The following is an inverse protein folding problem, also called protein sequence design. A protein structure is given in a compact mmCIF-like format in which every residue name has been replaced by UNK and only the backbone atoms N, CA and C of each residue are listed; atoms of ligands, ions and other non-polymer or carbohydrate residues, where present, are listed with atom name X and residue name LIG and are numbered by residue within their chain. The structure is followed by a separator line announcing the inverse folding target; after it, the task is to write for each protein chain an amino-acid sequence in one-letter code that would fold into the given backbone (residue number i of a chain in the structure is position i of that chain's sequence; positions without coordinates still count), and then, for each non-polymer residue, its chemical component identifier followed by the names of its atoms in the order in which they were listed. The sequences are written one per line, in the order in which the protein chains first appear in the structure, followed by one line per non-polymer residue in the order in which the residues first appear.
data_IF_105588093790
#
_entry.id   IF_105588093790
#
_cell.length_a   1.000
_cell.length_b   1.000
_cell.length_c   1.000
_cell.angle_alpha   90.00
_cell.angle_beta   90.00
_cell.angle_gamma   90.00
#
_symmetry.space_group_name_H-M   'P 1'
#
loop_
_entity.id
_entity.type
_entity.pdbx_description
1 polymer ?
#
# COMPACT_ATOMS: atom_id res chain seq x y z
N UNK A 1 13.49 3.16 -6.80
CA UNK A 1 14.05 3.99 -6.09
C UNK A 1 12.65 4.80 -5.61
N UNK A 2 12.35 5.06 -4.73
CA UNK A 2 10.93 5.96 -3.91
C UNK A 2 11.32 7.21 -4.67
N UNK A 3 10.28 8.19 -5.57
CA UNK A 3 10.51 8.90 -5.60
C UNK A 3 8.90 10.17 -5.75
N UNK A 4 8.77 10.73 -4.60
CA UNK A 4 7.47 11.29 -4.70
C UNK A 4 7.79 12.18 -5.48
N UNK A 5 6.59 11.77 -6.26
CA UNK A 5 6.14 12.82 -7.83
C UNK A 5 5.67 14.58 -7.44
N UNK A 6 4.51 14.69 -6.15
CA UNK A 6 3.94 15.72 -5.93
C UNK A 6 3.31 15.73 -4.68
N UNK A 7 2.94 16.66 -3.97
CA UNK A 7 2.44 16.91 -2.40
C UNK A 7 1.37 15.85 -2.60
N UNK A 8 0.59 15.41 -3.41
CA UNK A 8 -0.94 14.55 -3.22
C UNK A 8 -0.61 13.57 -3.73
N UNK A 9 0.31 13.17 -4.57
CA UNK A 9 0.82 11.82 -5.48
C UNK A 9 2.21 11.16 -5.00
N UNK A 10 2.17 10.30 -4.00
CA UNK A 10 3.39 9.50 -3.89
C UNK A 10 3.24 8.04 -4.84
N UNK A 11 4.05 8.31 -5.68
CA UNK A 11 4.68 7.22 -7.13
C UNK A 11 5.98 6.20 -6.39
N UNK A 12 5.06 4.99 -6.52
CA UNK A 12 6.43 4.08 -6.03
C UNK A 12 6.41 2.88 -7.13
N UNK A 13 7.45 3.71 -8.16
CA UNK A 13 7.43 2.84 -9.05
C UNK A 13 8.79 1.62 -8.83
N UNK A 14 8.41 0.21 -8.46
CA UNK A 14 8.85 -0.56 -8.02
C UNK A 14 8.71 -1.91 -9.01
N UNK A 15 10.01 -2.23 -9.61
CA UNK A 15 10.44 -3.00 -10.30
C UNK A 15 10.95 -4.49 -9.73
N UNK A 16 9.47 -5.26 -8.87
CA UNK A 16 10.03 -6.41 -8.94
C UNK A 16 10.44 -7.38 -9.46
N UNK A 17 11.36 -8.35 -9.53
CA UNK A 17 11.65 -9.71 -10.90
C UNK A 17 11.20 -10.82 -9.88
N UNK A 18 11.33 -11.19 -8.64
CA UNK A 18 11.05 -12.35 -8.03
C UNK A 18 10.22 -11.80 -6.41
N UNK A 19 8.69 -12.05 -6.01
CA UNK A 19 8.61 -12.07 -4.77
C UNK A 19 7.36 -12.76 -4.78
N UNK A 20 7.53 -14.07 -3.81
CA UNK A 20 5.91 -14.32 -3.25
C UNK A 20 4.83 -13.68 -2.56
N UNK A 21 5.28 -12.70 -1.49
CA UNK A 21 4.66 -11.22 -1.25
C UNK A 21 5.47 -9.79 -0.91
N UNK A 22 4.67 -8.83 -1.15
CA UNK A 22 4.96 -7.74 -0.30
C UNK A 22 3.95 -7.04 0.03
N UNK A 23 5.04 -5.83 1.21
CA UNK A 23 4.16 -5.50 2.03
C UNK A 23 4.44 -3.72 1.87
N UNK A 24 3.24 -2.95 1.93
CA UNK A 24 3.87 -1.27 2.14
C UNK A 24 2.78 -0.95 3.14
N UNK A 25 3.10 -0.11 4.40
CA UNK A 25 2.80 0.48 5.17
C UNK A 25 3.04 2.08 4.86
N UNK A 26 2.08 2.72 5.00
CA UNK A 26 1.66 4.23 5.70
C UNK A 26 1.54 3.70 7.07
N UNK A 27 2.78 4.63 7.39
CA UNK A 27 2.63 5.00 8.79
C UNK A 27 1.83 6.12 9.21
N UNK A 28 1.53 6.26 10.64
CA UNK A 28 1.07 7.63 11.23
C UNK A 28 2.24 7.59 12.03
N UNK A 29 2.34 9.07 12.62
CA UNK A 29 3.06 9.82 13.91
C UNK A 29 4.62 9.46 14.22
N UNK A 30 5.31 9.57 15.43
CA UNK A 30 6.17 9.17 15.98
C UNK A 30 6.58 7.34 15.80
N UNK A 31 7.80 6.98 15.86
CA UNK A 31 7.89 5.99 16.00
C UNK A 31 7.53 4.93 17.20
N UNK A 32 6.44 5.59 18.09
CA UNK A 32 5.97 4.58 19.09
C UNK A 32 4.75 4.38 19.21
N UNK A 33 3.68 4.89 18.33
CA UNK A 33 2.56 4.53 17.87
C UNK A 33 2.07 3.28 17.63
N UNK A 34 3.05 2.90 16.62
CA UNK A 34 2.97 1.03 15.62
C UNK A 34 1.92 1.64 14.86
N UNK A 35 1.39 2.75 14.65
CA UNK A 35 -0.50 2.76 13.80
C UNK A 35 0.19 2.92 12.38
N UNK A 36 -0.36 2.18 11.30
CA UNK A 36 -0.37 1.90 9.94
C UNK A 36 -1.98 2.51 9.41
N UNK A 37 -1.96 3.99 8.91
CA UNK A 37 -3.07 4.36 8.29
C UNK A 37 -3.48 3.55 7.14
N UNK A 38 -2.46 2.61 6.60
CA UNK A 38 -3.24 2.05 5.66
C UNK A 38 -2.07 0.90 5.13
N UNK A 39 -2.00 -0.16 5.61
CA UNK A 39 -1.15 -1.58 4.87
C UNK A 39 -2.02 -2.09 3.76
N UNK A 40 -0.67 -2.13 2.90
CA UNK A 40 -1.22 -3.23 1.73
C UNK A 40 -0.49 -4.39 1.61
N UNK A 41 -0.96 -5.69 1.56
CA UNK A 41 -0.14 -6.72 1.63
C UNK A 41 -0.63 -7.41 0.61
N UNK A 42 0.22 -7.70 -0.91
CA UNK A 42 0.07 -8.32 -2.16
C UNK A 42 1.05 -9.45 -1.87
N UNK A 43 -0.30 -10.65 -1.93
CA UNK A 43 0.66 -12.26 -2.80
C UNK A 43 0.10 -11.89 -3.72
N UNK A 44 0.84 -13.72 -4.41
CA UNK A 44 0.46 -14.08 -5.68
C UNK A 44 -1.20 -13.82 -5.90
N UNK A 45 -1.73 -14.51 -4.72
CA UNK A 45 -3.42 -15.16 -4.59
C UNK A 45 -4.22 -13.50 -4.94
N UNK A 46 -3.98 -12.74 -3.77
CA UNK A 46 -4.74 -11.60 -3.45
C UNK A 46 -4.08 -10.66 -2.90
N UNK A 47 -4.58 -9.50 -2.71
CA UNK A 47 -4.51 -8.34 -2.04
C UNK A 47 -5.44 -8.08 -0.41
N UNK A 48 -4.71 -7.57 0.00
CA UNK A 48 -5.23 -7.45 1.70
C UNK A 48 -4.60 -6.11 2.02
N UNK A 49 -5.97 -5.25 2.49
CA UNK A 49 -5.81 -3.69 2.80
C UNK A 49 -6.38 -4.08 4.14
N UNK A 50 -5.74 -3.17 5.07
CA UNK A 50 -6.75 -2.60 6.53
C UNK A 50 -5.93 -1.47 7.13
N UNK A 51 -6.05 -1.13 8.09
CA UNK A 51 -5.56 -0.22 9.14
C UNK A 51 -5.37 -0.77 10.55
N UNK A 52 -4.06 -0.75 10.93
CA UNK A 52 -3.60 -0.71 12.32
C UNK A 52 -3.61 0.20 13.12
N UNK A 53 -4.35 -0.02 14.30
CA UNK A 53 -5.02 1.22 15.15
C UNK A 53 -5.02 1.05 16.52
N UNK A 54 -4.40 1.32 17.52
CA UNK A 54 -4.19 1.13 18.98
C UNK A 54 -4.02 -0.02 18.85
N UNK A 55 -2.97 -0.80 18.62
CA UNK A 55 -2.42 -1.81 18.65
C UNK A 55 -3.01 -2.91 18.00
N UNK A 56 -4.25 -2.60 17.41
CA UNK A 56 -5.29 -3.82 16.54
C UNK A 56 -5.59 -3.65 14.86
N UNK A 57 -5.57 -4.60 13.76
CA UNK A 57 -5.84 -4.42 12.77
C UNK A 57 -7.87 -4.29 12.67
N UNK A 58 -8.05 -3.58 11.80
CA UNK A 58 -9.62 -3.16 11.75
C UNK A 58 -9.97 -4.24 10.94
N UNK A 59 -11.00 -3.59 10.03
CA UNK A 59 -11.92 -4.47 9.72
C UNK A 59 -10.77 -4.79 7.87
N UNK A 60 -10.19 -5.72 8.06
CA UNK A 60 -9.21 -6.11 6.57
C UNK A 60 -10.68 -6.57 5.40
N UNK A 61 -9.81 -5.39 4.29
CA UNK A 61 -10.77 -5.68 2.99
C UNK A 61 -9.26 -6.81 1.84
N UNK A 62 -9.90 -7.96 1.45
CA UNK A 62 -9.17 -8.57 0.81
C UNK A 62 -10.07 -8.46 -0.79
N UNK A 63 -8.97 -8.64 -1.90
CA UNK A 63 -9.11 -8.62 -3.57
C UNK A 63 -9.43 -10.52 -3.74
N UNK A 64 -10.25 -10.33 -4.47
CA UNK A 64 -10.64 -11.77 -4.91
C UNK A 64 -9.60 -11.99 -6.11
N UNK A 65 -8.43 -11.13 -6.30
CA UNK A 65 -7.23 -11.47 -7.76
C UNK A 65 -6.17 -11.00 -7.30
N UNK A 66 -5.31 -11.09 -7.13
CA UNK A 66 -4.08 -10.20 -7.44
C UNK A 66 -3.21 -9.87 -8.73
N UNK A 67 -2.99 -8.32 -9.04
CA UNK A 67 -2.55 -7.96 -10.27
C UNK A 67 -1.20 -7.96 -10.12
N UNK A 68 -0.41 -8.85 -9.54
CA UNK A 68 0.93 -9.46 -9.32
C UNK A 68 1.23 -11.11 -9.69
N UNK A 69 2.25 -11.03 -10.92
CA UNK A 69 1.88 -12.80 -11.15
C UNK A 69 4.06 -12.55 -11.05
N UNK A 70 4.03 -13.85 -10.51
CA UNK A 70 5.53 -14.39 -10.20
C UNK A 70 6.51 -14.20 -11.76
N UNK A 71 7.44 -13.79 -11.34
CA UNK A 71 8.49 -13.45 -12.23
C UNK A 71 8.25 -12.58 -13.05
N UNK A 72 7.24 -12.22 -12.97
CA UNK A 72 6.56 -10.77 -14.14
C UNK A 72 6.91 -9.20 -13.33
N UNK A 73 7.42 -8.28 -14.10
CA UNK A 73 8.05 -7.04 -13.30
C UNK A 73 6.33 -6.03 -13.84
N UNK A 74 6.29 -4.95 -12.79
CA UNK A 74 5.11 -4.64 -12.76
C UNK A 74 5.52 -2.72 -12.30
N UNK A 75 4.55 -1.63 -13.23
CA UNK A 75 4.56 -0.66 -12.11
C UNK A 75 3.55 -0.62 -11.34
N UNK A 76 3.66 0.27 -10.33
CA UNK A 76 2.60 0.54 -9.37
C UNK A 76 2.39 2.00 -8.92
N UNK A 77 1.34 2.79 -9.21
CA UNK A 77 1.37 3.72 -8.02
C UNK A 77 0.51 4.09 -6.85
N UNK A 78 0.17 4.89 -5.86
CA UNK A 78 -0.49 4.63 -4.34
C UNK A 78 -1.20 6.58 -4.35
N UNK A 79 -2.13 6.73 -5.41
CA UNK A 79 -2.58 7.91 -5.23
C UNK A 79 -3.52 8.36 -4.17
N UNK A 80 -3.22 9.43 -3.53
CA UNK A 80 -3.90 10.27 -2.70
C UNK A 80 -4.78 10.82 -3.61
N UNK A 81 -6.14 10.06 -2.95
CA UNK A 81 -7.57 11.05 -3.34
C UNK A 81 -8.02 11.83 -1.65
N UNK A 82 -9.06 12.59 -2.05
CA UNK A 82 -9.60 12.40 -0.72
C UNK A 82 -10.24 11.68 -0.07
N UNK A 83 -10.89 10.70 -1.09
CA UNK A 83 -11.96 9.83 -0.61
C UNK A 83 -11.19 8.62 0.02
N UNK A 84 -9.83 8.96 -0.39
CA UNK A 84 -8.34 7.10 0.14
C UNK A 84 -7.29 7.16 -0.71
N UNK A 85 -6.99 5.98 -0.51
CA UNK A 85 -5.70 5.69 -1.44
C UNK A 85 -6.39 4.64 -2.53
N UNK A 86 -5.95 5.46 -3.86
CA UNK A 86 -5.86 4.47 -5.30
C UNK A 86 -4.94 3.68 -5.63
N UNK A 87 -4.99 2.32 -5.93
CA UNK A 87 -4.02 1.72 -6.23
C UNK A 87 -4.14 1.52 -7.97
N UNK A 88 -3.07 1.90 -8.33
CA UNK A 88 -2.86 1.72 -9.91
C UNK A 88 -2.05 0.56 -10.27
N UNK A 89 -2.19 -0.57 -10.99
CA UNK A 89 -1.22 -0.94 -11.42
C UNK A 89 -0.82 -1.37 -12.81
N UNK A 90 0.00 -1.12 -13.52
CA UNK A 90 0.33 -1.23 -14.77
C UNK A 90 -0.40 -0.35 -15.62
N UNK A 91 -0.74 0.91 -15.31
CA UNK A 91 -0.97 2.05 -15.77
C UNK A 91 -3.63 1.28 -15.52
N UNK A 92 -3.50 0.77 -14.83
CA UNK A 92 -4.82 0.41 -14.70
C UNK A 92 -5.60 0.46 -13.17
N UNK A 93 -6.58 1.01 -12.61
CA UNK A 93 -7.01 1.06 -11.50
C UNK A 93 -7.18 -0.57 -10.49
N UNK A 94 -6.60 -0.33 -9.76
CA UNK A 94 -6.91 -2.18 -8.91
C UNK A 94 -7.99 -1.94 -8.09
N UNK A 95 -7.43 -0.88 -7.21
CA UNK A 95 -8.11 -1.27 -6.05
C UNK A 95 -8.45 0.37 -5.25
N UNK A 96 -9.37 1.11 -4.55
CA UNK A 96 -9.49 2.30 -3.83
C UNK A 96 -9.86 1.36 -1.99
N UNK A 97 -9.06 2.07 -1.54
CA UNK A 97 -8.88 1.66 0.38
C UNK A 97 -9.25 3.37 0.47
N UNK A 98 -10.72 3.52 1.04
CA UNK A 98 -11.21 4.35 1.70
C UNK A 98 -10.60 5.26 3.30
N UNK A 99 -9.97 6.05 3.25
CA UNK A 99 -9.02 6.88 4.50
C UNK A 99 -9.83 6.86 5.71
N UNK A 100 -8.93 6.02 6.80
CA UNK A 100 -9.66 5.40 8.21
C UNK A 100 -8.87 6.10 8.85
N UNK A 101 -7.96 6.94 8.58
CA UNK A 101 -7.55 7.93 9.61
C UNK A 101 -7.02 9.27 8.57
N UNK A 102 -6.90 10.31 9.39
CA UNK A 102 -6.36 11.72 8.47
C UNK A 102 -5.46 11.66 7.91
N UNK A 103 -4.86 11.94 6.47
CA UNK A 103 -4.30 12.03 5.77
C UNK A 103 -2.73 12.65 6.52
N UNK A 104 -3.50 13.94 6.97
CA UNK A 104 -2.34 14.53 7.40
C UNK A 104 -1.42 14.02 8.77
N UNK A 105 -1.71 12.40 9.49
CA UNK A 105 -0.87 12.06 10.55
C UNK A 105 0.31 11.25 9.36
N UNK A 106 -0.34 10.85 8.62
CA UNK A 106 0.88 9.81 7.69
C UNK A 106 2.25 10.72 7.52
N UNK A 107 3.31 9.61 7.90
CA UNK A 107 4.53 10.47 7.95
C UNK A 107 5.61 10.11 7.66
N UNK A 108 5.58 8.44 7.39
CA UNK A 108 6.71 7.41 6.97
C UNK A 108 5.71 6.02 5.86
N UNK A 109 6.95 5.75 5.29
CA UNK A 109 6.39 4.65 3.92
C UNK A 109 7.47 3.45 5.19
N UNK A 110 7.19 2.13 4.89
CA UNK A 110 8.18 1.37 4.94
C UNK A 110 7.60 0.18 3.76
N UNK A 111 8.54 -0.35 3.19
CA UNK A 111 8.15 -1.66 2.66
C UNK A 111 8.69 -2.79 2.74
N UNK A 112 8.45 -3.84 2.70
CA UNK A 112 9.17 -5.13 3.10
C UNK A 112 8.80 -6.45 1.98
N UNK A 113 9.67 -7.17 1.80
CA UNK A 113 10.06 -8.26 1.13
C UNK A 113 9.88 -9.73 1.51
N UNK A 114 9.03 -10.65 1.24
CA UNK A 114 9.19 -12.34 1.72
C UNK A 114 9.72 -12.65 0.29
N UNK A 115 10.51 -13.23 0.21
CA UNK A 115 10.82 -13.98 -0.72
C UNK A 115 10.64 -15.07 -0.83
#
# INVERSE_FOLDING_TARGET
TLQCLNSNTFSFKLQIIVCCRFVIDLKTGTKDDGNIAFHFSACMSHVCCDTFRNRAWEKQYNTAWSPFAKGAAFDMFMVIKQEGYEVIVNGQMFCMFNHRMPLESVHGTHVRYYM
#
